data_IF_247608614068
#
_entry.id   IF_247608614068
#
_cell.length_a   1.000
_cell.length_b   1.000
_cell.length_c   1.000
_cell.angle_alpha   90.00
_cell.angle_beta   90.00
_cell.angle_gamma   90.00
#
_symmetry.space_group_name_H-M   'P 1'
#
loop_
_entity.id
_entity.type
_entity.pdbx_description
1 polymer ?
#
# COMPACT_ATOMS: atom_id res chain seq x y z
N UNK A 1 64.73 -67.09 44.87
CA UNK A 1 63.98 -66.27 45.12
C UNK A 1 62.76 -65.94 44.08
N UNK A 2 62.00 -65.76 43.77
CA UNK A 2 61.08 -65.43 42.36
C UNK A 2 60.48 -63.99 43.03
N UNK A 3 61.23 -62.72 42.61
CA UNK A 3 60.20 -61.46 42.81
C UNK A 3 58.75 -61.51 42.00
N UNK A 4 57.88 -61.49 42.71
CA UNK A 4 56.57 -61.45 42.60
C UNK A 4 56.50 -59.68 42.36
N UNK A 5 56.26 -59.44 41.11
CA UNK A 5 56.43 -57.91 40.71
C UNK A 5 54.80 -57.93 40.92
N UNK A 6 54.41 -56.94 41.50
CA UNK A 6 52.58 -56.78 41.95
C UNK A 6 52.20 -55.28 40.62
N UNK A 7 51.99 -56.75 39.66
CA UNK A 7 51.50 -55.93 38.41
C UNK A 7 49.80 -55.23 38.53
N UNK A 8 49.15 -56.11 39.80
CA UNK A 8 47.70 -55.48 39.60
C UNK A 8 47.57 -54.26 40.27
N UNK A 9 48.16 -53.91 41.18
CA UNK A 9 47.73 -52.26 40.85
C UNK A 9 48.21 -51.20 39.70
N UNK A 10 49.24 -51.34 39.20
CA UNK A 10 49.06 -50.91 38.02
C UNK A 10 47.99 -50.50 36.82
N UNK A 11 47.94 -52.11 36.64
CA UNK A 11 46.74 -52.56 36.02
C UNK A 11 45.14 -51.67 36.04
N UNK A 12 44.75 -51.69 37.73
CA UNK A 12 43.52 -50.87 38.10
C UNK A 12 43.91 -49.53 38.04
N UNK A 13 45.45 -48.70 38.09
CA UNK A 13 44.91 -47.32 37.72
C UNK A 13 44.88 -47.01 36.60
N UNK A 14 45.53 -47.83 35.64
CA UNK A 14 45.36 -47.56 34.02
C UNK A 14 44.05 -47.99 33.73
N UNK A 15 43.04 -48.90 34.24
CA UNK A 15 41.81 -48.72 33.64
C UNK A 15 40.85 -47.55 34.52
N UNK A 16 41.52 -47.22 35.85
CA UNK A 16 40.27 -46.09 36.48
C UNK A 16 40.75 -44.68 35.75
N UNK A 17 41.81 -44.36 35.11
CA UNK A 17 41.80 -43.46 34.28
C UNK A 17 41.32 -43.31 32.93
N UNK A 18 41.12 -44.61 32.51
CA UNK A 18 40.66 -44.84 31.26
C UNK A 18 39.23 -44.08 31.03
N UNK A 19 38.36 -44.95 32.32
CA UNK A 19 37.23 -44.57 32.64
C UNK A 19 36.89 -43.13 33.08
N UNK A 20 37.34 -42.78 33.67
CA UNK A 20 37.41 -41.33 34.30
C UNK A 20 37.78 -40.16 32.75
N UNK A 21 38.50 -40.81 32.08
CA UNK A 21 38.58 -39.68 30.81
C UNK A 21 37.74 -40.15 30.02
N UNK A 22 36.97 -40.88 29.50
CA UNK A 22 35.64 -41.58 29.13
C UNK A 22 34.90 -40.85 29.91
N UNK A 23 34.67 -40.85 30.63
CA UNK A 23 33.49 -40.05 31.69
C UNK A 23 33.35 -38.76 31.59
N UNK A 24 34.52 -38.36 31.32
CA UNK A 24 34.96 -36.90 31.45
C UNK A 24 34.07 -36.26 30.25
N UNK A 25 34.70 -37.23 28.59
CA UNK A 25 34.20 -36.49 27.54
C UNK A 25 32.75 -37.19 26.89
N UNK A 26 32.20 -37.92 28.32
CA UNK A 26 30.59 -38.31 27.50
C UNK A 26 29.77 -37.03 28.20
N UNK A 27 30.26 -36.58 29.15
CA UNK A 27 29.85 -35.03 30.04
C UNK A 27 30.07 -34.32 29.47
N UNK A 28 31.31 -34.30 28.80
CA UNK A 28 31.60 -32.95 28.02
C UNK A 28 30.42 -32.56 26.37
N UNK A 29 29.96 -33.89 26.04
CA UNK A 29 29.18 -33.67 24.70
C UNK A 29 28.01 -33.78 25.09
N UNK A 30 27.26 -34.41 26.19
CA UNK A 30 26.57 -34.05 26.89
C UNK A 30 25.85 -32.39 27.01
N UNK A 31 26.92 -31.72 27.55
CA UNK A 31 27.03 -30.08 27.94
C UNK A 31 27.08 -29.90 26.53
N UNK A 32 27.46 -29.87 25.58
CA UNK A 32 27.52 -29.35 24.11
C UNK A 32 26.28 -29.99 23.18
N UNK A 33 25.26 -30.93 23.50
CA UNK A 33 24.21 -31.05 23.12
C UNK A 33 23.24 -30.06 23.93
N UNK A 34 23.32 -30.16 25.36
CA UNK A 34 22.41 -29.32 25.20
C UNK A 34 22.24 -27.57 25.26
N UNK A 35 24.15 -27.42 25.54
CA UNK A 35 23.70 -25.77 25.04
C UNK A 35 23.60 -25.92 23.49
N UNK A 36 23.83 -26.52 22.28
CA UNK A 36 23.28 -26.63 20.90
C UNK A 36 21.71 -26.42 21.29
N UNK A 37 21.03 -27.48 21.98
CA UNK A 37 20.00 -27.17 21.76
C UNK A 37 19.19 -26.13 22.38
N UNK A 38 19.50 -25.15 22.98
CA UNK A 38 19.46 -24.28 23.80
C UNK A 38 19.27 -23.38 23.12
N UNK A 39 20.75 -23.29 22.01
CA UNK A 39 20.76 -22.00 21.25
C UNK A 39 19.78 -22.01 20.40
N UNK A 40 19.85 -23.48 19.56
CA UNK A 40 18.59 -23.63 18.57
C UNK A 40 17.28 -23.10 18.49
N UNK A 41 16.77 -23.43 20.16
CA UNK A 41 15.29 -22.76 20.67
C UNK A 41 15.32 -21.43 20.58
N UNK A 42 16.13 -20.59 21.37
CA UNK A 42 16.81 -18.96 20.94
C UNK A 42 16.69 -18.88 19.56
N UNK A 43 17.44 -19.48 18.69
CA UNK A 43 17.45 -18.80 17.32
C UNK A 43 16.17 -19.26 16.73
N UNK A 44 15.04 -20.43 17.15
CA UNK A 44 14.00 -20.48 16.41
C UNK A 44 12.89 -19.40 17.02
N UNK A 45 12.86 -19.03 18.25
CA UNK A 45 11.96 -18.21 18.89
C UNK A 45 12.15 -16.80 18.53
N UNK A 46 13.48 -15.90 18.26
CA UNK A 46 13.87 -14.94 17.57
C UNK A 46 13.43 -15.00 16.16
N UNK A 47 13.50 -16.18 15.30
CA UNK A 47 13.18 -15.79 13.78
C UNK A 47 11.87 -15.98 14.09
N UNK A 48 11.01 -16.86 15.14
CA UNK A 48 9.37 -16.40 14.68
C UNK A 48 9.15 -15.26 15.21
N UNK A 49 9.49 -14.50 15.92
CA UNK A 49 9.28 -13.19 16.41
C UNK A 49 9.30 -12.20 15.39
N UNK A 50 10.41 -12.06 14.30
CA UNK A 50 10.94 -11.31 13.77
C UNK A 50 9.96 -11.63 11.95
N UNK A 51 9.64 -12.87 11.91
CA UNK A 51 8.46 -13.15 11.12
C UNK A 51 7.24 -12.73 11.32
N UNK A 52 6.74 -12.70 12.72
CA UNK A 52 5.69 -11.75 13.42
C UNK A 52 5.34 -10.76 12.85
N UNK A 53 6.66 -10.22 13.54
CA UNK A 53 6.76 -8.61 13.30
C UNK A 53 6.89 -7.99 11.85
N UNK A 54 7.35 -8.66 10.81
CA UNK A 54 7.34 -8.70 9.65
C UNK A 54 5.96 -8.66 8.85
N UNK A 55 5.32 -10.12 9.58
CA UNK A 55 3.33 -9.66 8.98
C UNK A 55 2.84 -8.89 9.26
N UNK A 56 2.98 -8.39 10.63
CA UNK A 56 2.23 -6.84 11.38
C UNK A 56 2.61 -5.54 10.28
N UNK A 57 3.41 -5.33 9.88
CA UNK A 57 4.38 -4.48 9.31
C UNK A 57 3.59 -4.29 8.12
N UNK A 58 3.16 -5.02 7.42
CA UNK A 58 3.14 -5.98 5.90
C UNK A 58 1.59 -5.33 6.00
N UNK A 59 0.56 -5.74 7.17
CA UNK A 59 -0.48 -5.84 7.02
C UNK A 59 -0.78 -4.26 7.08
N UNK A 60 0.00 -3.72 8.32
CA UNK A 60 -0.87 -2.07 8.45
C UNK A 60 -0.31 -0.96 7.31
N UNK A 61 1.04 -1.74 6.02
CA UNK A 61 1.39 -1.11 5.22
C UNK A 61 0.24 -1.23 3.87
N UNK A 62 -0.48 -2.01 3.95
CA UNK A 62 -1.49 -2.61 2.91
C UNK A 62 -3.00 -1.96 3.56
N UNK A 63 -3.19 -1.89 4.46
CA UNK A 63 -4.39 -1.15 5.19
C UNK A 63 -5.02 0.33 4.88
N UNK A 64 -3.13 0.32 4.65
CA UNK A 64 -2.84 1.97 5.12
C UNK A 64 -2.98 2.91 3.26
N UNK A 65 -2.09 1.94 2.69
CA UNK A 65 -2.76 2.23 0.48
C UNK A 65 -3.57 1.73 0.32
N UNK A 66 -4.57 0.44 1.16
CA UNK A 66 -5.98 0.81 0.48
C UNK A 66 -6.61 1.94 0.59
N UNK A 67 -6.55 2.71 2.72
CA UNK A 67 -7.55 3.46 2.57
C UNK A 67 -7.37 4.62 1.95
N UNK A 68 -5.75 4.69 1.41
CA UNK A 68 -5.14 6.05 0.88
C UNK A 68 -5.87 6.29 -0.75
N UNK A 69 -5.97 4.79 -1.36
CA UNK A 69 -6.35 4.42 -2.67
C UNK A 69 -7.89 4.44 -2.61
N UNK A 70 -8.46 4.67 -1.50
CA UNK A 70 -10.09 4.50 -1.26
C UNK A 70 -10.45 6.13 -1.36
N UNK A 71 -9.45 7.15 -0.44
CA UNK A 71 -9.75 8.08 -0.20
C UNK A 71 -9.72 9.04 -1.47
N UNK A 72 -8.30 8.79 -2.06
CA UNK A 72 -8.12 9.32 -4.10
C UNK A 72 -9.51 9.09 -4.67
N UNK A 73 -9.88 7.77 -4.65
CA UNK A 73 -10.84 7.33 -5.61
C UNK A 73 -12.34 8.47 -5.14
N UNK A 74 -12.16 8.48 -4.00
CA UNK A 74 -13.88 9.25 -3.65
C UNK A 74 -13.48 10.57 -3.67
N UNK A 75 -12.61 11.41 -3.95
CA UNK A 75 -12.39 12.51 -3.95
C UNK A 75 -12.40 12.56 -5.56
N UNK A 76 -11.85 12.09 -6.08
CA UNK A 76 -12.01 11.99 -7.54
C UNK A 76 -13.29 12.05 -8.14
N UNK A 77 -14.34 11.15 -7.31
CA UNK A 77 -15.68 11.28 -7.49
C UNK A 77 -16.47 12.28 -7.06
N UNK A 78 -16.22 13.05 -6.46
CA UNK A 78 -16.19 14.19 -5.25
C UNK A 78 -16.64 15.65 -6.87
N UNK A 79 -15.17 15.54 -6.87
CA UNK A 79 -14.45 16.71 -8.07
C UNK A 79 -15.76 16.32 -9.80
N UNK A 80 -15.36 14.99 -10.24
CA UNK A 80 -16.53 14.52 -11.13
C UNK A 80 -17.89 15.07 -10.77
N UNK A 81 -18.56 14.98 -10.15
CA UNK A 81 -19.67 15.28 -9.59
C UNK A 81 -20.07 16.75 -9.39
N UNK A 82 -19.75 17.24 -9.13
CA UNK A 82 -19.38 18.59 -8.95
C UNK A 82 -19.29 19.32 -10.07
N UNK A 83 -18.10 19.32 -11.09
CA UNK A 83 -18.04 19.38 -12.01
C UNK A 83 -18.75 19.26 -13.13
N UNK A 84 -19.64 17.62 -13.28
CA UNK A 84 -20.75 17.31 -13.87
C UNK A 84 -22.46 18.66 -13.92
N UNK A 85 -22.40 19.03 -12.34
CA UNK A 85 -23.56 19.86 -12.16
C UNK A 85 -23.12 21.08 -12.77
N UNK A 86 -22.13 21.74 -12.04
CA UNK A 86 -21.65 22.96 -13.09
C UNK A 86 -21.14 23.23 -14.43
N UNK A 87 -20.46 22.34 -14.99
CA UNK A 87 -20.14 22.71 -16.08
C UNK A 87 -20.14 21.70 -17.40
N UNK A 88 -20.75 20.56 -17.17
CA UNK A 88 -21.05 19.74 -18.02
C UNK A 88 -22.89 19.09 -18.00
N UNK A 89 -23.27 19.63 -17.15
CA UNK A 89 -24.73 19.15 -17.09
C UNK A 89 -25.80 19.04 -18.28
N UNK A 90 -25.21 19.96 -19.28
CA UNK A 90 -26.18 20.37 -20.37
C UNK A 90 -25.25 19.12 -21.82
N UNK A 91 -24.31 19.08 -21.32
CA UNK A 91 -23.37 18.01 -22.40
C UNK A 91 -24.00 16.43 -22.89
N UNK A 92 -24.24 16.34 -23.72
CA UNK A 92 -24.32 14.24 -24.02
C UNK A 92 -23.27 14.50 -24.95
N UNK A 93 -22.98 13.35 -24.41
CA UNK A 93 -21.85 12.65 -25.42
C UNK A 93 -22.33 11.49 -25.60
N UNK A 94 -22.31 10.46 -26.88
CA UNK A 94 -23.01 9.53 -27.69
C UNK A 94 -22.24 8.82 -28.61
N UNK A 95 -22.35 7.49 -29.36
CA UNK A 95 -21.98 6.85 -30.76
C UNK A 95 -22.89 7.27 -31.49
N UNK A 96 -22.69 7.76 -32.31
CA UNK A 96 -24.11 7.17 -33.55
C UNK A 96 -23.05 5.94 -34.65
N UNK A 97 -24.10 5.83 -35.54
CA UNK A 97 -23.19 5.31 -37.33
C UNK A 97 -22.28 5.34 -37.37
N UNK A 98 -22.48 7.03 -37.41
CA UNK A 98 -20.97 7.85 -38.09
C UNK A 98 -20.53 8.15 -36.85
N UNK A 99 -20.42 8.21 -35.82
CA UNK A 99 -19.16 8.03 -35.15
C UNK A 99 -19.30 8.63 -33.67
N UNK A 100 -18.84 9.59 -32.98
CA UNK A 100 -18.83 10.00 -31.53
C UNK A 100 -19.01 11.23 -31.74
N UNK A 101 -20.44 11.67 -31.09
CA UNK A 101 -20.91 13.26 -31.01
C UNK A 101 -20.78 13.34 -30.19
N UNK A 102 -21.02 14.79 -30.03
CA UNK A 102 -21.18 15.74 -28.52
C UNK A 102 -22.65 16.15 -29.10
N UNK A 103 -23.67 16.63 -27.98
CA UNK A 103 -24.51 17.46 -27.71
C UNK A 103 -24.06 18.45 -27.05
N UNK A 104 -25.12 19.53 -26.86
CA UNK A 104 -25.04 20.52 -26.04
C UNK A 104 -26.21 21.16 -26.07
N UNK A 105 -26.94 20.99 -25.06
CA UNK A 105 -28.31 20.98 -25.01
C UNK A 105 -29.38 19.56 -26.07
N UNK A 106 -29.93 20.61 -27.16
CA UNK A 106 -30.74 20.00 -28.23
C UNK A 106 -29.54 19.49 -29.31
N UNK A 107 -28.60 20.75 -29.67
CA UNK A 107 -27.73 20.77 -30.81
C UNK A 107 -26.29 19.56 -30.97
N UNK A 108 -26.54 19.22 -31.79
CA UNK A 108 -25.19 18.23 -32.39
C UNK A 108 -24.17 19.24 -32.68
N UNK A 109 -22.91 19.40 -32.08
CA UNK A 109 -21.94 20.14 -32.07
C UNK A 109 -20.73 19.25 -32.42
N UNK A 110 -19.35 19.83 -33.16
CA UNK A 110 -18.52 19.33 -33.32
C UNK A 110 -17.36 18.79 -32.07
N UNK A 111 -16.44 18.05 -32.07
CA UNK A 111 -15.36 18.00 -31.02
C UNK A 111 -15.08 18.98 -30.81
N UNK A 112 -14.27 19.70 -31.79
CA UNK A 112 -13.85 20.92 -31.37
C UNK A 112 -14.33 22.27 -30.42
N UNK A 113 -16.05 22.05 -31.11
CA UNK A 113 -16.53 22.98 -30.50
C UNK A 113 -17.20 22.42 -29.19
N UNK A 114 -17.24 21.69 -28.48
CA UNK A 114 -17.57 21.02 -27.54
C UNK A 114 -16.97 20.99 -26.58
N UNK A 115 -14.86 20.86 -26.90
CA UNK A 115 -13.72 20.93 -26.32
C UNK A 115 -13.58 22.59 -25.83
N UNK A 116 -13.55 23.52 -26.74
CA UNK A 116 -14.04 24.80 -26.26
C UNK A 116 -15.28 25.28 -25.61
N UNK A 117 -15.80 24.75 -25.85
CA UNK A 117 -17.47 24.87 -24.78
C UNK A 117 -17.10 24.33 -23.30
N UNK A 118 -16.62 23.24 -23.07
CA UNK A 118 -15.98 22.73 -21.70
C UNK A 118 -14.93 23.70 -21.28
N UNK A 119 -13.75 24.04 -22.20
CA UNK A 119 -13.00 24.55 -21.45
C UNK A 119 -13.27 26.13 -20.92
N UNK A 120 -13.75 26.49 -21.26
CA UNK A 120 -14.78 28.16 -21.29
C UNK A 120 -15.82 27.75 -20.10
N UNK A 121 -16.39 26.90 -20.14
CA UNK A 121 -17.31 26.57 -18.66
C UNK A 121 -16.47 26.20 -17.91
N UNK A 122 -15.39 25.71 -17.52
CA UNK A 122 -14.08 25.55 -16.92
C UNK A 122 -13.73 26.95 -16.05
N UNK A 123 -13.46 27.41 -16.83
CA UNK A 123 -12.73 28.34 -16.52
C UNK A 123 -13.75 29.94 -15.94
N UNK A 124 -14.71 29.89 -16.42
CA UNK A 124 -15.93 30.94 -15.78
C UNK A 124 -16.60 29.99 -14.56
N UNK A 125 -16.32 28.97 -14.19
CA UNK A 125 -16.75 28.60 -13.11
C UNK A 125 -15.87 28.18 -12.02
N UNK A 126 -14.30 28.64 -12.61
CA UNK A 126 -13.57 28.92 -11.38
C UNK A 126 -12.38 27.20 -11.37
N UNK A 127 -13.17 26.23 -12.10
CA UNK A 127 -11.96 25.27 -12.16
C UNK A 127 -11.12 25.13 -12.24
N UNK A 128 -9.99 24.85 -11.84
CA UNK A 128 -8.53 24.73 -12.51
C UNK A 128 -8.39 23.71 -12.90
N UNK A 129 -7.04 23.34 -14.22
CA UNK A 129 -6.94 22.53 -14.97
C UNK A 129 -6.40 21.03 -14.07
N UNK A 130 -6.09 21.14 -13.13
CA UNK A 130 -6.44 19.71 -12.29
C UNK A 130 -7.48 19.34 -11.71
N UNK A 131 -8.54 19.63 -11.73
CA UNK A 131 -9.77 19.30 -10.95
C UNK A 131 -11.02 18.93 -12.84
N UNK A 132 -10.51 19.96 -13.53
CA UNK A 132 -10.53 19.53 -15.00
C UNK A 132 -10.35 18.64 -15.40
N UNK A 133 -9.53 18.48 -15.60
CA UNK A 133 -8.78 16.80 -15.74
C UNK A 133 -9.19 16.07 -15.04
N UNK A 134 -9.17 16.29 -13.59
CA UNK A 134 -9.83 14.69 -13.03
C UNK A 134 -11.19 14.36 -13.33
N UNK A 135 -12.19 15.52 -13.44
CA UNK A 135 -13.40 15.16 -13.64
C UNK A 135 -13.92 14.87 -15.24
N UNK A 136 -13.09 15.42 -15.69
CA UNK A 136 -13.12 15.07 -17.35
C UNK A 136 -12.68 13.41 -17.76
N UNK A 137 -11.46 13.34 -17.42
CA UNK A 137 -10.73 11.76 -17.21
C UNK A 137 -11.97 10.40 -16.36
N UNK A 138 -12.35 11.16 -15.28
CA UNK A 138 -13.31 10.09 -14.56
C UNK A 138 -14.79 9.68 -15.46
N UNK A 139 -15.30 11.12 -15.89
CA UNK A 139 -16.72 10.75 -16.99
C UNK A 139 -16.83 10.52 -17.73
N UNK A 140 -15.59 11.10 -18.70
CA UNK A 140 -15.45 10.29 -19.82
C UNK A 140 -14.20 9.76 -20.62
N UNK A 141 -13.12 10.16 -20.79
CA UNK A 141 -11.74 9.99 -21.45
C UNK A 141 -10.65 10.81 -21.08
N UNK A 142 -9.37 9.73 -21.03
CA UNK A 142 -8.21 10.69 -20.10
C UNK A 142 -8.00 11.42 -21.92
N UNK A 143 -8.04 10.97 -22.91
CA UNK A 143 -8.33 11.50 -24.47
C UNK A 143 -8.87 13.19 -23.83
N UNK A 144 -9.73 12.85 -24.08
CA UNK A 144 -10.79 14.31 -23.63
C UNK A 144 -10.40 15.73 -22.89
N UNK A 145 -10.12 14.53 -21.91
CA UNK A 145 -9.20 15.42 -20.72
C UNK A 145 -8.22 15.64 -21.09
N UNK A 146 -6.89 15.49 -22.10
CA UNK A 146 -6.19 16.69 -22.14
C UNK A 146 -6.35 17.36 -23.52
N UNK A 147 -7.27 17.16 -24.20
CA UNK A 147 -7.54 18.26 -25.38
C UNK A 147 -8.17 19.31 -24.48
N UNK A 148 -8.99 18.97 -23.68
CA UNK A 148 -9.58 20.25 -22.85
C UNK A 148 -8.75 21.08 -21.98
N UNK A 149 -7.73 20.83 -20.94
CA UNK A 149 -6.50 21.07 -20.51
C UNK A 149 -5.44 21.85 -21.57
N UNK A 150 -5.06 20.84 -22.45
CA UNK A 150 -4.09 21.24 -23.42
C UNK A 150 -2.56 21.10 -22.66
N UNK A 151 -2.56 20.54 -22.02
CA UNK A 151 -1.19 19.85 -20.72
C UNK A 151 -1.77 18.58 -20.52
N UNK A 152 -0.22 17.94 -20.15
CA UNK A 152 -0.45 16.85 -19.34
C UNK A 152 -0.18 16.91 -18.24
N UNK A 153 -0.74 17.13 -17.34
CA UNK A 153 -0.92 16.64 -15.69
C UNK A 153 -0.58 15.94 -15.24
N UNK A 154 0.58 16.30 -13.93
CA UNK A 154 1.12 15.02 -13.79
C UNK A 154 0.16 14.21 -12.77
N UNK A 155 0.58 12.95 -12.39
CA UNK A 155 0.10 12.21 -11.70
C UNK A 155 -0.15 12.39 -10.14
N UNK A 156 0.87 13.26 -9.94
CA UNK A 156 0.95 13.79 -8.24
C UNK A 156 0.06 14.44 -8.05
N UNK A 157 -0.07 15.59 -8.84
CA UNK A 157 -0.76 16.93 -8.75
C UNK A 157 -2.41 16.20 -8.74
N UNK A 158 -2.73 15.39 -9.67
CA UNK A 158 -4.44 14.78 -9.36
C UNK A 158 -4.13 13.81 -8.14
N UNK A 159 -3.00 13.38 -7.55
CA UNK A 159 -3.66 12.77 -6.49
C UNK A 159 -3.82 13.95 -5.17
N UNK A 160 -2.48 15.02 -5.00
CA UNK A 160 -2.96 16.21 -4.22
C UNK A 160 -4.22 16.78 -4.28
N UNK A 161 -4.85 16.76 -5.37
CA UNK A 161 -6.18 17.38 -5.43
C UNK A 161 -7.47 16.80 -5.12
N UNK A 162 -7.37 15.48 -5.33
CA UNK A 162 -8.13 14.67 -5.24
C UNK A 162 -8.39 14.53 -3.54
N UNK A 163 -7.25 14.04 -3.08
CA UNK A 163 -6.82 14.45 -1.55
C UNK A 163 -7.67 15.55 -0.83
N UNK A 164 -7.33 16.49 -1.27
CA UNK A 164 -7.59 17.86 -0.42
C UNK A 164 -9.12 17.83 -0.91
N UNK A 165 -9.52 18.08 -1.71
CA UNK A 165 -11.04 18.39 -1.74
C UNK A 165 -11.90 16.94 -1.26
N UNK A 166 -11.93 16.17 -0.88
CA UNK A 166 -12.36 14.59 -0.04
C UNK A 166 -11.82 15.09 1.34
N UNK A 167 -11.04 15.63 1.42
CA UNK A 167 -10.71 15.87 3.59
C UNK A 167 -11.37 17.37 3.22
N UNK A 168 -11.33 18.27 2.92
CA UNK A 168 -12.48 19.64 3.04
C UNK A 168 -13.79 19.26 3.42
N UNK A 169 -14.17 17.89 2.11
CA UNK A 169 -15.80 17.70 2.82
C UNK A 169 -15.65 17.22 3.98
N UNK A 170 -15.30 16.65 4.19
CA UNK A 170 -15.00 15.41 5.49
C UNK A 170 -15.02 16.20 6.75
N UNK A 171 -14.40 17.36 6.76
CA UNK A 171 -14.76 18.51 8.16
C UNK A 171 -15.63 19.18 8.14
N UNK A 172 -16.19 19.68 7.00
CA UNK A 172 -17.29 20.29 7.28
C UNK A 172 -18.60 19.57 7.40
N UNK A 173 -18.73 18.58 6.66
CA UNK A 173 -19.83 17.62 7.78
C UNK A 173 -19.85 17.31 9.11
N UNK A 174 -18.16 17.03 9.61
CA UNK A 174 -18.49 16.87 11.00
C UNK A 174 -18.51 18.18 11.74
N UNK A 175 -18.62 19.56 11.11
CA UNK A 175 -18.51 20.40 12.13
C UNK A 175 -20.25 20.88 12.08
N UNK A 176 -20.84 20.20 11.07
CA UNK A 176 -22.42 20.43 10.54
C UNK A 176 -22.87 19.40 11.52
N UNK A 177 -22.68 19.01 11.80
CA UNK A 177 -23.65 17.41 12.78
C UNK A 177 -22.78 17.97 14.30
N UNK A 178 -21.93 18.75 14.64
CA UNK A 178 -21.98 19.04 15.99
C UNK A 178 -22.91 20.19 16.66
N UNK A 179 -23.46 20.90 15.42
CA UNK A 179 -24.69 21.99 15.84
C UNK A 179 -25.91 21.51 16.25
N UNK A 180 -26.49 19.81 16.21
CA UNK A 180 -27.40 19.95 16.08
C UNK A 180 -27.94 18.95 17.41
N UNK A 181 -28.05 19.06 18.08
CA UNK A 181 -27.84 18.69 19.24
C UNK A 181 -28.63 19.95 20.84
#
# INVERSE_FOLDING_TARGET
MKENRDYSGKTERIIEEEYDKKTKAIDNKLNIDKKIKQTNSARRKQVAIQKSVMIAALAVLTTLGAKQAYNINKGEEMIANDFHSNVTSDIGCGNYTDGFHFNIGQQNVSYDTAIDYIRSQADSKGYDDVQTYIALKKMYSREIAKDVVGETIDGDDIIKEAYKTYKTDTVTKEEGASYGK
#
